data_IF_627827858146
#
_entry.id   IF_627827858146
#
_cell.length_a   1.000
_cell.length_b   1.000
_cell.length_c   1.000
_cell.angle_alpha   90.00
_cell.angle_beta   90.00
_cell.angle_gamma   90.00
#
_symmetry.space_group_name_H-M   'P 1'
#
loop_
_entity.id
_entity.type
_entity.pdbx_description
1 polymer ?
#
# COMPACT_ATOMS: atom_id res chain seq x y z
N UNK A 1 73.57 67.34 33.33
CA UNK A 1 72.66 67.95 32.84
C UNK A 1 71.84 67.42 31.59
N UNK A 2 70.69 67.45 31.40
CA UNK A 2 70.16 67.36 30.45
C UNK A 2 69.48 66.11 30.32
N UNK A 3 68.15 65.89 29.86
CA UNK A 3 66.83 64.81 29.94
C UNK A 3 66.94 63.98 28.80
N UNK A 4 66.55 63.41 28.25
CA UNK A 4 65.40 63.03 27.36
C UNK A 4 64.62 61.65 27.57
N UNK A 5 63.35 61.78 26.44
CA UNK A 5 62.23 60.78 26.90
C UNK A 5 62.33 59.78 26.07
N UNK A 6 61.39 58.59 26.88
CA UNK A 6 61.37 57.44 26.58
C UNK A 6 60.36 56.44 26.73
N UNK A 7 59.04 56.99 26.65
CA UNK A 7 57.22 56.26 26.16
C UNK A 7 57.68 54.63 26.67
N UNK A 8 56.73 54.02 27.27
CA UNK A 8 55.42 53.45 26.83
C UNK A 8 54.38 52.59 27.36
N UNK A 9 53.46 52.54 28.12
CA UNK A 9 52.54 51.86 28.96
C UNK A 9 52.50 50.26 28.23
N UNK A 10 51.89 49.52 29.66
CA UNK A 10 50.56 49.16 29.88
C UNK A 10 50.61 47.68 30.99
N UNK A 11 49.55 47.89 31.69
CA UNK A 11 49.28 46.91 33.02
C UNK A 11 48.69 45.84 32.60
N UNK A 12 49.12 44.80 33.74
CA UNK A 12 48.41 42.80 33.22
C UNK A 12 46.86 42.50 33.52
N UNK A 13 46.15 42.00 32.89
CA UNK A 13 44.96 41.43 32.59
C UNK A 13 45.14 40.18 32.76
N UNK A 14 44.96 39.98 34.25
CA UNK A 14 44.82 38.50 34.48
C UNK A 14 42.79 38.29 34.36
N UNK A 15 42.29 37.23 33.73
CA UNK A 15 41.30 36.57 33.23
C UNK A 15 40.49 35.68 34.25
N UNK A 16 39.61 36.80 35.06
CA UNK A 16 38.55 35.56 36.33
C UNK A 16 37.92 34.47 35.38
N UNK A 17 38.49 33.11 34.91
CA UNK A 17 37.44 32.50 34.87
C UNK A 17 36.69 31.54 36.34
N UNK A 18 35.47 32.42 36.10
CA UNK A 18 35.01 31.82 37.48
C UNK A 18 32.76 32.10 37.24
N UNK A 19 32.32 31.12 37.38
CA UNK A 19 30.64 31.64 37.69
C UNK A 19 30.26 31.28 36.20
N UNK A 20 30.48 30.85 34.94
CA UNK A 20 29.86 30.32 33.72
C UNK A 20 30.08 28.81 33.52
N UNK A 21 30.73 28.08 34.11
CA UNK A 21 31.29 26.62 33.70
C UNK A 21 29.90 25.26 34.49
N UNK A 22 29.58 25.67 35.62
CA UNK A 22 28.74 24.91 36.33
C UNK A 22 26.87 25.39 35.79
N UNK A 23 26.61 26.39 35.22
CA UNK A 23 25.57 26.76 34.23
C UNK A 23 25.26 25.96 32.82
N UNK A 24 26.52 25.69 32.28
CA UNK A 24 26.64 25.26 30.84
C UNK A 24 26.41 23.76 30.74
N UNK A 25 27.03 22.78 32.07
CA UNK A 25 27.52 21.64 32.30
C UNK A 25 25.76 21.49 32.95
N UNK A 26 25.12 22.21 33.69
CA UNK A 26 23.32 21.68 33.89
C UNK A 26 22.33 21.85 32.75
N UNK A 27 23.04 22.97 31.75
CA UNK A 27 22.11 22.78 30.48
C UNK A 27 22.26 21.58 30.07
N UNK A 28 23.53 21.19 29.52
CA UNK A 28 23.64 20.06 28.84
C UNK A 28 23.36 18.62 29.56
N UNK A 29 22.79 18.75 30.71
CA UNK A 29 22.44 17.46 31.26
C UNK A 29 20.93 17.34 31.24
N UNK A 30 20.09 18.71 31.26
CA UNK A 30 18.98 18.92 31.05
C UNK A 30 18.41 18.72 29.75
N UNK A 31 19.49 19.06 28.47
CA UNK A 31 19.11 18.69 27.42
C UNK A 31 19.28 17.42 27.27
N UNK A 32 20.62 17.32 27.09
CA UNK A 32 20.25 15.34 27.60
C UNK A 32 19.73 14.41 27.84
N UNK A 33 19.08 14.87 28.84
CA UNK A 33 17.95 14.07 29.82
C UNK A 33 16.58 13.73 28.85
N UNK A 34 16.39 15.96 28.31
CA UNK A 34 15.28 15.55 27.38
C UNK A 34 15.01 14.69 26.03
N UNK A 35 16.34 14.83 25.51
CA UNK A 35 16.76 14.44 24.06
C UNK A 35 16.42 12.91 24.77
N UNK A 36 17.11 11.96 26.22
CA UNK A 36 16.73 11.04 25.97
C UNK A 36 15.05 10.27 26.55
N UNK A 37 14.75 10.76 27.69
CA UNK A 37 13.01 11.04 27.36
C UNK A 37 12.57 11.13 26.09
N UNK A 38 12.51 12.09 24.97
CA UNK A 38 12.31 11.97 23.79
C UNK A 38 12.43 10.98 23.38
N UNK A 39 13.76 10.18 22.99
CA UNK A 39 14.11 8.98 22.94
C UNK A 39 13.15 7.55 23.51
N UNK A 40 12.71 7.37 24.83
CA UNK A 40 12.17 7.06 25.68
C UNK A 40 10.77 6.72 25.55
N UNK A 41 10.42 7.79 25.09
CA UNK A 41 8.75 8.14 25.09
C UNK A 41 8.45 7.71 23.66
N UNK A 42 9.50 8.11 22.16
CA UNK A 42 9.27 7.55 21.00
C UNK A 42 9.47 6.27 20.69
N UNK A 43 10.05 5.39 21.39
CA UNK A 43 9.65 3.99 21.89
C UNK A 43 8.38 3.65 22.50
N UNK A 44 7.24 4.50 22.18
CA UNK A 44 6.19 4.22 22.97
C UNK A 44 6.12 2.73 21.60
N UNK A 45 4.81 2.07 22.80
CA UNK A 45 4.63 0.63 22.73
C UNK A 45 3.54 0.15 21.39
N UNK A 46 3.51 1.19 20.24
CA UNK A 46 2.77 1.77 19.12
C UNK A 46 3.93 1.99 17.78
N UNK A 47 4.90 0.75 17.68
CA UNK A 47 5.24 0.12 16.29
C UNK A 47 4.21 -0.53 15.51
N UNK A 48 3.23 0.90 15.38
CA UNK A 48 2.50 0.63 14.24
C UNK A 48 3.22 -0.28 12.76
N UNK A 49 3.21 -1.52 13.28
CA UNK A 49 3.54 -2.69 12.19
C UNK A 49 2.88 -1.68 11.27
N UNK A 50 3.09 -1.16 10.56
CA UNK A 50 2.85 -0.55 8.56
C UNK A 50 2.15 -1.63 8.03
N UNK A 51 0.59 -1.78 8.68
CA UNK A 51 -0.41 -2.75 8.13
C UNK A 51 -0.20 -3.00 6.92
N UNK A 52 0.09 -4.72 6.69
CA UNK A 52 0.39 -4.78 5.23
C UNK A 52 -0.78 -5.04 4.75
N UNK A 53 -1.52 -3.93 4.41
CA UNK A 53 -2.98 -4.24 4.08
C UNK A 53 -3.37 -2.76 4.05
N UNK A 54 -4.28 -2.44 3.08
CA UNK A 54 -5.23 -1.33 2.63
C UNK A 54 -6.48 -0.92 3.54
N UNK A 55 -6.82 -0.08 4.39
CA UNK A 55 -7.94 -0.11 4.95
C UNK A 55 -8.75 0.41 3.39
N UNK A 56 -9.69 -0.38 3.48
CA UNK A 56 -10.81 0.00 2.37
C UNK A 56 -12.15 1.05 2.57
N UNK A 57 -12.25 1.24 4.05
CA UNK A 57 -13.09 1.75 4.68
C UNK A 57 -14.37 0.64 5.88
N UNK A 58 -15.10 1.77 6.20
CA UNK A 58 -16.30 0.62 6.62
C UNK A 58 -16.71 -0.09 5.98
N UNK A 59 -16.97 -1.40 6.03
CA UNK A 59 -17.64 -2.61 5.45
C UNK A 59 -19.05 -2.27 5.33
N UNK A 60 -19.31 -1.72 6.10
CA UNK A 60 -21.59 -1.81 5.95
C UNK A 60 -21.54 -0.91 4.77
N UNK A 61 -20.46 0.65 4.43
CA UNK A 61 -20.69 1.15 3.49
C UNK A 61 -20.03 0.64 1.90
N UNK A 62 -20.48 -0.51 1.89
CA UNK A 62 -20.35 -1.01 0.73
C UNK A 62 -21.76 -1.73 0.12
N UNK A 63 -22.62 -1.57 -0.90
CA UNK A 63 -24.18 -2.04 -0.57
C UNK A 63 -23.70 -4.16 -0.97
N UNK A 64 -24.52 -4.79 -1.02
CA UNK A 64 -24.55 -5.97 -1.49
C UNK A 64 -24.73 -6.50 -3.01
N UNK A 65 -24.01 -7.36 -3.29
CA UNK A 65 -23.83 -7.25 -4.74
C UNK A 65 -23.66 -6.24 -5.56
N UNK A 66 -22.42 -5.69 -4.90
CA UNK A 66 -21.79 -4.17 -5.47
C UNK A 66 -20.24 -4.70 -5.92
N UNK A 67 -19.88 -3.86 -7.24
CA UNK A 67 -18.42 -3.68 -7.33
C UNK A 67 -17.63 -2.18 -6.85
N UNK A 68 -16.74 -1.95 -6.61
CA UNK A 68 -16.63 -0.30 -5.99
C UNK A 68 -14.83 -0.43 -6.47
N UNK A 69 -14.32 0.24 -7.64
CA UNK A 69 -12.98 0.50 -7.87
C UNK A 69 -12.35 1.63 -7.10
N UNK A 70 -11.17 1.08 -6.17
CA UNK A 70 -10.01 1.93 -5.38
C UNK A 70 -9.14 2.20 -6.15
N UNK A 71 -9.33 3.74 -6.64
CA UNK A 71 -8.54 4.06 -7.87
C UNK A 71 -6.59 4.26 -7.31
N UNK A 72 -6.67 4.37 -5.89
CA UNK A 72 -5.57 4.73 -5.02
C UNK A 72 -4.54 3.58 -4.91
N UNK A 73 -5.65 2.53 -5.32
CA UNK A 73 -4.47 0.86 -4.75
C UNK A 73 -5.05 0.40 -6.18
N UNK A 74 -5.10 0.70 -7.02
CA UNK A 74 -5.51 0.06 -8.61
C UNK A 74 -6.17 -1.28 -8.56
N UNK A 75 -7.23 -1.64 -7.21
CA UNK A 75 -8.06 -2.67 -7.43
C UNK A 75 -9.18 -2.53 -7.54
N UNK A 76 -9.90 -3.68 -7.31
CA UNK A 76 -11.68 -3.51 -7.24
C UNK A 76 -12.04 -4.34 -5.92
N UNK A 77 -12.96 -3.86 -5.04
CA UNK A 77 -13.48 -5.12 -4.11
C UNK A 77 -14.87 -4.83 -4.63
N UNK A 78 -14.93 -6.10 -4.44
CA UNK A 78 -16.15 -6.95 -4.91
C UNK A 78 -17.19 -7.09 -3.86
N UNK A 79 -18.87 -6.74 -3.06
CA UNK A 79 -18.92 -7.75 -1.75
C UNK A 79 -20.12 -8.34 -2.81
N UNK A 80 -20.12 -9.54 -2.36
CA UNK A 80 -21.19 -10.57 -2.85
C UNK A 80 -22.52 -10.00 -2.28
N UNK A 81 -23.51 -11.16 -2.60
CA UNK A 81 -24.89 -10.83 -2.30
C UNK A 81 -24.82 -11.78 -0.91
N UNK A 82 -24.24 -12.49 -0.41
CA UNK A 82 -24.00 -12.92 0.77
C UNK A 82 -23.39 -12.67 1.79
N UNK A 83 -22.79 -11.28 1.09
CA UNK A 83 -22.01 -10.44 2.17
C UNK A 83 -20.28 -10.41 1.96
N UNK A 84 -19.79 -11.56 1.36
CA UNK A 84 -18.00 -11.76 1.33
C UNK A 84 -17.46 -10.32 0.37
N UNK A 85 -16.45 -10.34 0.84
CA UNK A 85 -15.59 -9.36 0.01
C UNK A 85 -14.93 -10.43 -0.70
N UNK A 86 -14.44 -9.46 -2.09
CA UNK A 86 -13.02 -10.08 -2.92
C UNK A 86 -12.90 -9.12 -3.48
N UNK A 87 -11.76 -9.03 -3.04
CA UNK A 87 -10.72 -7.68 -3.75
C UNK A 87 -9.82 -8.40 -4.75
N UNK A 88 -9.80 -7.58 -6.33
CA UNK A 88 -9.12 -7.91 -7.63
C UNK A 88 -8.01 -6.97 -8.44
N UNK A 89 -7.05 -7.62 -8.59
CA UNK A 89 -6.25 -6.59 -8.94
C UNK A 89 -6.35 -5.86 -10.45
N UNK A 90 -6.67 -4.59 -10.85
CA UNK A 90 -7.14 -3.96 -12.02
C UNK A 90 -6.30 -4.23 -13.38
N UNK A 91 -4.74 -5.06 -13.17
CA UNK A 91 -4.05 -5.27 -14.03
C UNK A 91 -4.57 -6.56 -14.28
N UNK A 92 -4.32 -7.13 -15.88
CA UNK A 92 -5.29 -8.71 -16.19
C UNK A 92 -3.49 -9.27 -15.61
N UNK A 93 -4.15 -11.15 -15.95
CA UNK A 93 -2.92 -12.01 -16.06
C UNK A 93 -2.02 -11.82 -17.03
N UNK A 94 -2.20 -11.21 -17.83
CA UNK A 94 -0.98 -10.64 -19.25
C UNK A 94 0.33 -10.26 -18.83
N UNK A 95 -0.31 -9.21 -17.92
CA UNK A 95 1.33 -8.38 -17.34
C UNK A 95 1.98 -9.88 -16.64
N UNK A 96 1.80 -11.13 -16.11
CA UNK A 96 2.75 -12.31 -15.78
C UNK A 96 3.31 -13.03 -16.27
N UNK A 97 2.87 -13.01 -18.07
CA UNK A 97 3.17 -13.69 -18.74
C UNK A 97 4.19 -12.86 -20.19
N UNK A 98 3.87 -11.73 -20.25
CA UNK A 98 4.10 -10.59 -21.38
C UNK A 98 4.57 -9.33 -20.49
N UNK A 99 4.33 -9.28 -19.53
CA UNK A 99 5.11 -7.72 -19.08
C UNK A 99 4.11 -6.65 -19.95
N UNK A 100 2.96 -6.76 -20.17
CA UNK A 100 2.13 -5.70 -20.52
C UNK A 100 1.13 -5.05 -19.28
N UNK A 101 0.87 -3.96 -19.55
CA UNK A 101 0.43 -2.93 -18.79
C UNK A 101 -1.04 -2.71 -19.53
N UNK A 102 -1.69 -3.77 -19.48
CA UNK A 102 -2.99 -4.11 -19.41
C UNK A 102 -4.09 -4.00 -18.46
N UNK A 103 -4.72 -3.16 -18.69
CA UNK A 103 -6.04 -3.17 -17.34
C UNK A 103 -7.25 -3.70 -17.90
N UNK A 104 -8.27 -4.28 -16.49
CA UNK A 104 -9.21 -4.41 -16.62
C UNK A 104 -10.31 -3.43 -16.20
N UNK A 105 -11.51 -3.08 -16.97
CA UNK A 105 -12.64 -2.77 -16.19
C UNK A 105 -13.58 -3.31 -15.65
N UNK A 106 -14.55 -2.76 -15.22
CA UNK A 106 -16.09 -2.98 -15.06
C UNK A 106 -17.03 -2.49 -15.90
N UNK A 107 -17.87 -3.52 -16.54
CA UNK A 107 -18.63 -3.00 -17.54
C UNK A 107 -19.70 -3.93 -17.16
N UNK A 108 -20.79 -2.56 -16.71
CA UNK A 108 -22.38 -3.59 -16.23
C UNK A 108 -23.26 -4.04 -17.58
N UNK A 109 -22.91 -3.68 -18.58
CA UNK A 109 -23.55 -4.44 -20.11
C UNK A 109 -22.82 -5.74 -20.46
N UNK A 110 -21.76 -6.05 -20.01
CA UNK A 110 -21.07 -6.95 -20.45
C UNK A 110 -21.56 -8.63 -20.40
N UNK A 111 -21.27 -9.41 -21.33
CA UNK A 111 -21.68 -10.31 -21.53
C UNK A 111 -20.69 -11.46 -20.92
N UNK A 112 -21.34 -12.41 -19.63
CA UNK A 112 -20.27 -13.69 -19.50
C UNK A 112 -20.38 -14.81 -20.35
N UNK A 113 -20.94 -15.14 -21.96
CA UNK A 113 -21.29 -15.88 -22.16
C UNK A 113 -21.74 -17.03 -21.93
N UNK A 114 -20.90 -18.01 -21.34
CA UNK A 114 -21.52 -19.54 -20.93
C UNK A 114 -21.16 -19.43 -19.51
N UNK A 115 -20.84 -18.50 -18.61
CA UNK A 115 -20.76 -18.67 -17.28
C UNK A 115 -22.06 -18.04 -16.40
N UNK A 116 -22.64 -18.61 -15.64
CA UNK A 116 -23.57 -18.02 -14.37
C UNK A 116 -23.26 -16.56 -13.95
N UNK A 117 -23.95 -15.97 -14.16
CA UNK A 117 -23.64 -14.23 -13.40
C UNK A 117 -23.65 -14.50 -11.88
N UNK A 118 -23.39 -13.75 -10.55
CA UNK A 118 -23.25 -13.73 -9.51
C UNK A 118 -25.06 -13.08 -9.13
N UNK A 119 -25.18 -14.01 -8.37
CA UNK A 119 -26.62 -13.53 -7.49
C UNK A 119 -26.04 -11.65 -7.43
N UNK A 120 -27.24 -10.69 -7.85
CA UNK A 120 -27.28 -9.31 -7.90
C UNK A 120 -26.14 -8.73 -8.29
N UNK A 121 -25.36 -9.45 -9.10
CA UNK A 121 -24.07 -8.27 -9.34
C UNK A 121 -24.40 -8.72 -10.99
N UNK A 122 -24.92 -7.62 -12.50
CA UNK A 122 -25.11 -7.28 -13.91
C UNK A 122 -23.36 -6.92 -14.08
N UNK A 123 -23.26 -7.30 -15.07
CA UNK A 123 -21.64 -6.90 -16.01
C UNK A 123 -20.69 -8.10 -15.59
N UNK A 124 -19.68 -7.44 -16.09
CA UNK A 124 -18.50 -8.15 -16.11
C UNK A 124 -16.78 -7.54 -16.08
N UNK A 125 -15.79 -8.26 -15.92
CA UNK A 125 -15.07 -7.40 -15.81
C UNK A 125 -14.54 -7.64 -17.40
N UNK A 126 -13.70 -6.06 -18.27
CA UNK A 126 -13.24 -6.76 -19.22
C UNK A 126 -12.06 -6.04 -19.27
N UNK A 127 -10.83 -6.82 -20.37
CA UNK A 127 -10.16 -6.33 -20.67
C UNK A 127 -9.84 -5.94 -22.42
N UNK A 128 -9.93 -4.91 -22.85
CA UNK A 128 -9.56 -4.58 -24.26
C UNK A 128 -8.06 -3.99 -24.81
N UNK A 129 -7.38 -4.90 -24.65
CA UNK A 129 -5.75 -4.53 -24.94
C UNK A 129 -5.28 -5.40 -26.13
N UNK A 130 -4.22 -4.80 -26.96
CA UNK A 130 -3.73 -4.58 -28.35
C UNK A 130 -4.42 -5.25 -29.04
N UNK A 131 -6.02 -4.90 -29.24
CA UNK A 131 -6.47 -5.49 -30.00
C UNK A 131 -7.62 -6.67 -29.67
N UNK A 132 -7.27 -7.38 -28.53
CA UNK A 132 -8.12 -8.48 -28.20
C UNK A 132 -8.97 -8.26 -27.07
N UNK A 133 -10.01 -9.15 -26.22
CA UNK A 133 -10.79 -8.90 -25.94
C UNK A 133 -10.41 -9.74 -24.77
N UNK A 134 -10.80 -9.88 -23.39
CA UNK A 134 -10.88 -10.75 -22.51
C UNK A 134 -12.12 -10.46 -21.40
N UNK A 135 -12.39 -11.20 -20.80
CA UNK A 135 -13.71 -11.24 -19.94
C UNK A 135 -13.77 -12.12 -18.89
N UNK A 136 -13.98 -11.83 -17.39
CA UNK A 136 -13.94 -12.21 -16.19
C UNK A 136 -15.57 -12.10 -15.16
N UNK A 137 -16.01 -12.76 -14.71
CA UNK A 137 -17.19 -12.41 -13.85
C UNK A 137 -16.76 -11.20 -13.01
N UNK A 138 -17.11 -11.25 -12.07
CA UNK A 138 -17.54 -9.91 -11.02
C UNK A 138 -16.45 -10.76 -9.92
N UNK A 139 -16.13 -11.80 -9.75
CA UNK A 139 -15.25 -12.87 -8.59
C UNK A 139 -14.16 -12.94 -9.47
N UNK A 140 -13.74 -12.30 -10.55
CA UNK A 140 -12.20 -12.55 -11.03
C UNK A 140 -12.40 -13.82 -12.32
N UNK A 141 -13.18 -14.79 -11.62
CA UNK A 141 -13.59 -16.10 -12.72
C UNK A 141 -12.93 -15.72 -14.43
N UNK A 142 -12.24 -16.27 -14.95
CA UNK A 142 -12.16 -15.91 -16.54
C UNK A 142 -13.54 -16.66 -17.10
N UNK A 143 -13.44 -15.77 -18.04
CA UNK A 143 -15.04 -16.04 -18.60
C UNK A 143 -14.79 -16.54 -19.97
N UNK A 144 -14.04 -16.21 -20.18
CA UNK A 144 -14.04 -16.28 -22.22
C UNK A 144 -12.90 -14.97 -22.65
N UNK A 145 -12.41 -15.36 -24.16
CA UNK A 145 -11.26 -14.64 -24.68
C UNK A 145 -9.95 -14.77 -24.55
N UNK A 146 -9.36 -13.96 -24.65
CA UNK A 146 -7.70 -13.95 -24.66
C UNK A 146 -7.26 -13.87 -23.44
N UNK A 147 -7.53 -14.24 -22.55
CA UNK A 147 -7.10 -13.83 -21.08
C UNK A 147 -6.42 -15.06 -20.38
N UNK A 148 -5.25 -14.84 -19.61
CA UNK A 148 -3.94 -15.67 -19.51
C UNK A 148 -4.21 -16.49 -17.91
N UNK A 149 -5.89 -16.30 -17.41
CA UNK A 149 -5.91 -17.24 -16.06
C UNK A 149 -7.33 -15.55 -15.60
N UNK A 150 -7.52 -16.38 -14.43
CA UNK A 150 -8.52 -15.82 -13.13
C UNK A 150 -7.56 -14.31 -13.06
N UNK A 151 -8.49 -13.14 -12.55
CA UNK A 151 -7.43 -11.97 -12.07
C UNK A 151 -7.34 -12.41 -11.07
N UNK A 152 -6.43 -11.66 -10.84
CA UNK A 152 -5.50 -11.53 -9.18
C UNK A 152 -6.71 -11.21 -8.03
N UNK A 153 -6.29 -11.95 -6.95
CA UNK A 153 -7.16 -12.12 -5.80
C UNK A 153 -5.76 -11.36 -4.90
N UNK A 154 -6.23 -10.28 -3.84
CA UNK A 154 -6.08 -10.25 -2.33
C UNK A 154 -6.92 -11.30 -1.63
N UNK A 155 -6.17 -11.17 -0.04
CA UNK A 155 -7.11 -11.47 0.57
C UNK A 155 -7.67 -10.22 1.60
N UNK A 156 -8.88 -10.54 2.03
CA UNK A 156 -9.91 -9.64 2.61
C UNK A 156 -9.94 -10.41 3.38
N UNK A 157 -10.38 -9.41 4.94
CA UNK A 157 -10.72 -9.49 6.22
C UNK A 157 -11.27 -8.34 6.87
N UNK A 158 -12.44 -8.70 7.70
CA UNK A 158 -13.17 -7.53 8.20
C UNK A 158 -12.53 -7.55 9.96
N UNK A 159 -11.86 -6.40 10.40
CA UNK A 159 -11.35 -5.88 11.39
C UNK A 159 -12.43 -6.00 12.61
N UNK A 160 -12.05 -5.77 13.78
CA UNK A 160 -12.37 -5.62 15.10
C UNK A 160 -13.67 -3.96 15.25
N UNK A 161 -13.09 -3.22 13.99
CA UNK A 161 -14.06 -1.55 14.18
C UNK A 161 -14.87 -2.24 12.86
N UNK A 162 -15.32 -3.16 12.27
CA UNK A 162 -16.02 -3.21 11.00
C UNK A 162 -15.46 -2.67 10.05
N UNK A 163 -13.87 -2.81 9.79
CA UNK A 163 -13.25 -2.11 8.47
C UNK A 163 -13.05 -3.37 7.69
N UNK A 164 -12.92 -3.02 6.31
CA UNK A 164 -12.93 -3.92 5.37
C UNK A 164 -11.00 -3.89 4.91
N UNK A 165 -10.07 -4.77 5.40
CA UNK A 165 -8.83 -4.97 5.51
C UNK A 165 -8.66 -5.51 4.10
N UNK A 166 -7.81 -5.36 3.35
CA UNK A 166 -7.46 -5.62 1.87
C UNK A 166 -5.42 -6.26 1.79
N UNK A 167 -5.71 -7.14 2.36
CA UNK A 167 -3.63 -7.58 2.39
C UNK A 167 -3.17 -6.98 0.60
N UNK A 168 -2.46 -6.37 0.17
CA UNK A 168 -1.94 -5.73 -0.63
C UNK A 168 -0.44 -6.28 -0.77
N UNK A 169 -0.07 -7.31 0.58
CA UNK A 169 1.61 -7.66 0.45
C UNK A 169 1.55 -9.42 0.06
N UNK A 170 0.47 -9.92 -0.58
CA UNK A 170 0.69 -11.05 -1.27
C UNK A 170 -1.12 -10.92 -2.26
N UNK A 171 -0.51 -11.66 -3.27
CA UNK A 171 -2.21 -12.30 -4.17
C UNK A 171 -1.77 -13.18 -4.86
N UNK A 172 -3.24 -14.04 -4.83
CA UNK A 172 -3.17 -15.18 -5.53
C UNK A 172 -3.04 -14.97 -7.38
N UNK A 173 -2.28 -15.25 -7.70
CA UNK A 173 -2.47 -14.97 -9.05
C UNK A 173 -2.66 -16.07 -9.75
N UNK A 174 -2.70 -16.74 -11.03
CA UNK A 174 -2.81 -17.05 -12.43
C UNK A 174 -2.21 -17.29 -13.62
N UNK A 175 -1.63 -18.75 -14.04
CA UNK A 175 -0.59 -18.81 -15.06
C UNK A 175 -1.66 -19.43 -16.47
N UNK A 176 -1.73 -18.99 -17.54
CA UNK A 176 -1.53 -19.92 -18.49
C UNK A 176 -0.47 -20.96 -18.89
N UNK A 177 -1.39 -22.44 -19.47
CA UNK A 177 -0.35 -23.79 -19.33
C UNK A 177 -0.12 -23.93 -20.85
N UNK A 178 0.54 -22.37 -21.52
CA UNK A 178 0.73 -22.23 -23.06
C UNK A 178 -0.48 -21.98 -23.78
N UNK A 179 -1.83 -22.03 -23.62
CA UNK A 179 -2.49 -21.44 -24.33
C UNK A 179 -3.47 -21.07 -24.04
N UNK A 180 -3.76 -19.65 -24.67
CA UNK A 180 -4.51 -18.39 -24.14
C UNK A 180 -5.67 -19.07 -24.03
N UNK A 181 -6.28 -18.23 -23.06
CA UNK A 181 -7.82 -18.49 -22.42
C UNK A 181 -8.64 -19.97 -22.52
N UNK A 182 -7.87 -21.12 -22.32
CA UNK A 182 -8.15 -22.33 -22.10
C UNK A 182 -7.82 -22.77 -20.52
N UNK A 183 -8.47 -22.96 -19.64
CA UNK A 183 -8.25 -23.54 -18.58
C UNK A 183 -7.92 -25.39 -18.88
N UNK A 184 -7.06 -25.38 -17.55
CA UNK A 184 -6.82 -25.16 -16.19
C UNK A 184 -5.65 -23.69 -16.44
N UNK A 185 -5.95 -23.05 -15.06
CA UNK A 185 -4.76 -22.45 -14.93
C UNK A 185 -3.93 -22.70 -13.94
N UNK A 186 -2.43 -22.44 -13.88
CA UNK A 186 -1.79 -22.51 -12.64
C UNK A 186 -2.05 -21.66 -11.53
N UNK A 187 -2.32 -22.02 -10.19
CA UNK A 187 -2.68 -20.58 -9.06
C UNK A 187 -1.02 -21.10 -8.67
N UNK A 188 -0.71 -19.36 -8.30
CA UNK A 188 0.41 -19.12 -7.11
C UNK A 188 0.18 -18.14 -6.49
N UNK A 189 1.08 -18.05 -5.45
CA UNK A 189 1.38 -16.88 -4.35
C UNK A 189 2.11 -16.03 -5.09
N UNK A 190 2.03 -14.60 -5.77
CA UNK A 190 2.85 -13.51 -6.32
C UNK A 190 2.75 -12.51 -4.65
N UNK A 191 3.66 -11.63 -5.32
CA UNK A 191 4.30 -10.83 -4.36
C UNK A 191 4.78 -9.13 -4.49
N UNK A 192 4.71 -8.14 -3.66
CA UNK A 192 5.58 -7.21 -3.89
C UNK A 192 6.85 -7.47 -4.41
N UNK A 193 7.91 -7.68 -5.27
CA UNK A 193 8.86 -8.43 -5.65
C UNK A 193 9.27 -8.78 -6.86
N UNK A 194 8.32 -9.31 -7.43
CA UNK A 194 8.74 -10.09 -8.92
C UNK A 194 8.36 -9.18 -10.54
#
# INVERSE_FOLDING_TARGET
MNDDEGTSDAPPERRRFGCLAPLAVAIIVVVAAVVAIGFLFDQGSGSVRRERGYDAGAADGYENASVVYAEAQHLFVTRLEDGTFIALYDKSPKQQELRSDCRVAFDDTAALNKIAPLPGIVGAFVENCDGLRAVWRADGVFAFGAGYGNLDRFNTSVDVAGHLIVDTSSRTCTRSRGVIGVPPFDERTCGSGD
#
